data_IF_713982482036
#
_entry.id   IF_713982482036
#
_cell.length_a   1.000
_cell.length_b   1.000
_cell.length_c   1.000
_cell.angle_alpha   90.00
_cell.angle_beta   90.00
_cell.angle_gamma   90.00
#
_symmetry.space_group_name_H-M   'P 1'
#
loop_
_entity.id
_entity.type
_entity.pdbx_description
1 polymer ?
#
# COMPACT_ATOMS: atom_id res chain seq x y z
N UNK A 1 -7.51 41.12 11.66
CA UNK A 1 -6.65 39.96 10.64
C UNK A 1 -7.96 40.16 9.47
N UNK A 2 -7.31 40.14 8.12
CA UNK A 2 -7.82 40.30 6.63
C UNK A 2 -7.88 38.85 5.91
N UNK A 3 -9.21 38.71 5.91
CA UNK A 3 -9.79 37.34 5.10
C UNK A 3 -9.34 37.28 4.13
N UNK A 4 -8.19 36.65 3.62
CA UNK A 4 -7.59 35.63 2.76
C UNK A 4 -8.49 34.43 1.66
N UNK A 5 -9.32 35.49 0.61
CA UNK A 5 -10.34 34.70 0.17
C UNK A 5 -9.49 34.17 -0.93
N UNK A 6 -9.56 33.40 -2.00
CA UNK A 6 -9.22 32.73 -3.82
C UNK A 6 -10.28 33.17 -3.81
N UNK A 7 -9.60 33.96 -5.05
CA UNK A 7 -10.62 34.24 -6.45
C UNK A 7 -10.13 33.53 -7.62
N UNK A 8 -11.70 33.57 -8.91
CA UNK A 8 -11.28 32.73 -9.78
C UNK A 8 -10.97 33.93 -11.13
N UNK A 9 -9.63 33.71 -11.57
CA UNK A 9 -9.36 35.15 -12.55
C UNK A 9 -10.73 35.14 -13.72
N UNK A 10 -11.20 34.26 -13.85
CA UNK A 10 -11.91 34.41 -14.79
C UNK A 10 -13.25 34.87 -14.73
N UNK A 11 -13.89 34.38 -13.81
CA UNK A 11 -15.06 35.23 -13.41
C UNK A 11 -15.02 36.45 -12.22
N UNK A 12 -14.03 36.35 -11.22
CA UNK A 12 -13.84 37.23 -10.05
C UNK A 12 -14.31 37.37 -8.93
N UNK A 13 -14.77 35.77 -8.79
CA UNK A 13 -16.39 35.70 -7.60
C UNK A 13 -14.86 35.02 -7.00
N UNK A 14 -15.40 35.17 -5.99
CA UNK A 14 -14.79 34.35 -4.24
C UNK A 14 -15.18 33.43 -3.80
N UNK A 15 -14.04 32.32 -3.78
CA UNK A 15 -14.84 30.84 -2.77
C UNK A 15 -14.89 31.34 -1.36
N UNK A 16 -16.24 31.51 -0.96
CA UNK A 16 -16.11 31.98 0.50
C UNK A 16 -16.01 30.59 1.34
N UNK A 17 -15.94 29.32 1.27
CA UNK A 17 -15.57 27.99 1.89
C UNK A 17 -14.21 28.32 2.32
N UNK A 18 -13.69 27.69 3.31
CA UNK A 18 -12.47 27.10 3.64
C UNK A 18 -12.07 26.50 2.76
N UNK A 19 -10.83 26.10 2.45
CA UNK A 19 -10.03 25.09 1.21
C UNK A 19 -10.17 23.93 2.40
N UNK A 20 -10.83 22.87 2.67
CA UNK A 20 -10.74 21.71 3.40
C UNK A 20 -9.66 20.66 3.05
N UNK A 21 -8.54 21.17 3.89
CA UNK A 21 -7.31 19.85 3.20
C UNK A 21 -8.32 18.32 2.95
N UNK A 22 -8.62 18.47 1.70
CA UNK A 22 -8.83 17.19 1.16
C UNK A 22 -8.35 16.21 2.00
N UNK A 23 -9.02 15.09 2.99
CA UNK A 23 -7.89 13.90 3.14
C UNK A 23 -7.50 13.11 2.10
N UNK A 24 -5.96 13.04 2.15
CA UNK A 24 -4.85 12.24 1.11
C UNK A 24 -5.62 12.30 0.24
N UNK A 25 -5.35 12.43 -0.79
CA UNK A 25 -6.29 11.71 -2.39
C UNK A 25 -5.41 9.57 -2.38
N UNK A 26 -6.13 9.17 -1.67
CA UNK A 26 -5.13 7.56 -1.40
C UNK A 26 -5.97 7.19 -2.91
N UNK A 27 -5.47 6.57 -3.39
CA UNK A 27 -5.72 5.37 -4.72
C UNK A 27 -6.52 4.30 -3.92
N UNK A 28 -7.36 4.13 -3.83
CA UNK A 28 -8.87 2.81 -3.10
C UNK A 28 -8.62 2.07 -3.89
N UNK A 29 -8.74 0.78 -3.82
CA UNK A 29 -9.06 -0.59 -5.00
C UNK A 29 -9.95 -0.61 -4.65
N UNK A 30 -10.91 0.10 -3.96
CA UNK A 30 -12.50 -0.39 -3.10
C UNK A 30 -13.05 1.07 -2.97
N UNK A 31 -14.49 1.12 -3.72
CA UNK A 31 -14.97 2.38 -3.27
C UNK A 31 -15.78 2.49 -1.57
N UNK A 32 -15.35 3.13 -1.04
CA UNK A 32 -15.47 3.16 0.68
C UNK A 32 -16.70 2.92 0.88
N UNK A 33 -17.76 3.29 0.09
CA UNK A 33 -19.22 2.95 0.66
C UNK A 33 -19.63 1.21 0.07
N UNK A 34 -19.00 0.94 -0.68
CA UNK A 34 -19.06 -0.60 -1.16
C UNK A 34 -19.58 -1.54 0.25
N UNK A 35 -20.70 -2.48 -0.19
CA UNK A 35 -21.34 -3.51 0.72
C UNK A 35 -20.14 -4.24 1.37
N UNK A 36 -18.87 -4.41 0.57
CA UNK A 36 -18.01 -5.08 0.62
C UNK A 36 -17.17 -5.00 1.68
N UNK A 37 -17.01 -3.44 1.91
CA UNK A 37 -15.86 -2.93 3.01
C UNK A 37 -16.11 -3.20 4.00
N UNK A 38 -16.89 -3.40 4.75
CA UNK A 38 -16.62 -4.77 6.12
C UNK A 38 -16.21 -5.76 5.73
N UNK A 39 -16.15 -6.37 5.05
CA UNK A 39 -15.88 -7.91 4.70
C UNK A 39 -14.76 -7.92 4.50
N UNK A 40 -13.96 -7.08 3.30
CA UNK A 40 -12.40 -6.78 3.37
C UNK A 40 -11.44 -6.43 4.40
N UNK A 41 -12.21 -5.25 5.66
CA UNK A 41 -11.74 -4.95 6.81
C UNK A 41 -11.59 -5.88 7.65
N UNK A 42 -12.53 -7.16 7.73
CA UNK A 42 -12.72 -8.13 8.64
C UNK A 42 -11.70 -9.19 8.10
N UNK A 43 -11.08 -9.12 6.67
CA UNK A 43 -10.17 -9.88 6.20
C UNK A 43 -8.70 -9.43 5.72
N UNK A 44 -8.55 -7.94 6.72
CA UNK A 44 -7.27 -7.41 5.78
C UNK A 44 -6.17 -8.15 5.93
N UNK A 45 -5.50 -9.17 6.87
CA UNK A 45 -4.35 -10.13 6.71
C UNK A 45 -4.57 -10.76 5.27
N UNK A 46 -5.28 -10.79 4.18
CA UNK A 46 -5.51 -11.40 3.11
C UNK A 46 -5.21 -10.42 2.18
N UNK A 47 -6.21 -9.09 2.47
CA UNK A 47 -6.25 -8.19 1.20
C UNK A 47 -5.02 -7.51 1.18
N UNK A 48 -3.94 -7.23 2.36
CA UNK A 48 -2.68 -6.54 2.34
C UNK A 48 -1.56 -7.42 2.41
N UNK A 49 -0.89 -7.64 0.63
CA UNK A 49 0.11 -8.53 1.00
C UNK A 49 1.42 -7.30 1.52
N UNK A 50 1.58 -6.21 1.68
CA UNK A 50 2.74 -5.92 2.20
C UNK A 50 2.97 -5.65 3.57
N UNK A 51 1.60 -6.32 4.43
CA UNK A 51 1.91 -6.55 5.71
C UNK A 51 2.78 -7.64 5.79
N UNK A 52 4.13 -7.55 6.77
CA UNK A 52 4.71 -8.63 7.01
C UNK A 52 3.81 -9.72 7.78
N UNK A 53 3.60 -10.84 7.34
CA UNK A 53 2.66 -11.37 7.72
C UNK A 53 3.82 -12.04 9.22
N UNK A 54 2.62 -11.76 10.39
CA UNK A 54 3.60 -12.06 11.56
C UNK A 54 3.93 -13.50 11.92
N UNK A 55 5.00 -14.15 11.30
CA UNK A 55 5.17 -15.49 11.26
C UNK A 55 3.96 -16.53 11.58
N UNK A 56 3.10 -16.42 10.79
CA UNK A 56 1.70 -16.82 10.87
C UNK A 56 2.03 -18.39 10.43
N UNK A 57 2.03 -18.95 11.84
CA UNK A 57 2.20 -20.64 11.66
C UNK A 57 1.27 -21.26 10.48
N UNK A 58 1.66 -21.65 9.07
CA UNK A 58 1.09 -22.65 8.12
C UNK A 58 0.34 -23.47 8.73
N UNK A 59 -1.29 -23.15 8.60
CA UNK A 59 -2.00 -24.20 9.33
C UNK A 59 -1.87 -25.94 8.61
N UNK A 60 -1.25 -25.59 7.58
CA UNK A 60 -1.18 -26.63 6.51
C UNK A 60 0.32 -27.08 7.00
N UNK A 61 0.77 -28.81 6.89
CA UNK A 61 2.12 -29.11 6.89
C UNK A 61 2.27 -29.14 5.57
N UNK A 62 1.88 -28.54 4.24
CA UNK A 62 2.18 -29.26 2.68
C UNK A 62 3.56 -28.13 3.00
N UNK A 63 4.48 -28.78 2.51
CA UNK A 63 5.90 -27.89 2.32
C UNK A 63 6.30 -28.43 0.54
N UNK A 64 6.82 -27.19 0.04
CA UNK A 64 7.69 -27.18 -1.40
C UNK A 64 8.92 -28.22 -1.15
N UNK A 65 8.63 -29.16 -1.85
CA UNK A 65 9.91 -30.36 -2.20
C UNK A 65 10.65 -29.22 -3.56
N UNK A 66 11.94 -29.22 -3.40
CA UNK A 66 12.45 -28.90 -4.83
C UNK A 66 13.49 -30.29 -5.01
N UNK A 67 13.33 -31.40 -6.45
CA UNK A 67 13.82 -32.21 -6.54
C UNK A 67 15.09 -31.77 -7.11
N UNK A 68 15.84 -32.44 -6.17
CA UNK A 68 17.59 -32.57 -6.98
C UNK A 68 18.37 -33.37 -7.32
N UNK A 69 18.61 -33.72 -8.88
CA UNK A 69 19.41 -34.39 -9.34
C UNK A 69 20.79 -34.67 -9.62
N UNK A 70 21.80 -33.45 -8.74
CA UNK A 70 22.93 -32.76 -9.18
C UNK A 70 22.99 -32.79 -7.71
N UNK A 71 24.60 -32.85 -7.40
CA UNK A 71 25.66 -31.88 -5.95
C UNK A 71 24.85 -30.57 -5.57
N UNK A 72 24.93 -30.03 -4.64
CA UNK A 72 25.01 -29.10 -4.15
C UNK A 72 26.25 -28.05 -5.13
N UNK A 73 25.65 -26.73 -5.50
CA UNK A 73 26.44 -25.48 -6.23
C UNK A 73 26.85 -24.67 -5.02
N UNK A 74 28.31 -24.44 -4.87
CA UNK A 74 28.92 -23.02 -3.81
C UNK A 74 29.20 -22.39 -4.78
N UNK A 75 28.91 -21.02 -5.03
CA UNK A 75 29.21 -19.95 -5.08
C UNK A 75 29.28 -18.68 -4.65
N UNK A 76 30.12 -18.00 -5.03
CA UNK A 76 30.66 -16.41 -3.80
C UNK A 76 30.05 -15.23 -4.17
N UNK A 77 29.61 -14.84 -2.87
CA UNK A 77 28.48 -13.43 -3.29
C UNK A 77 29.14 -12.42 -3.79
N UNK A 78 28.60 -11.75 -4.57
CA UNK A 78 29.07 -10.95 -5.14
C UNK A 78 28.65 -9.19 -4.85
N UNK A 79 29.81 -8.96 -4.53
CA UNK A 79 29.58 -7.37 -3.90
C UNK A 79 28.28 -6.95 -4.57
N UNK A 80 27.36 -5.93 -3.51
CA UNK A 80 26.61 -5.24 -4.04
C UNK A 80 27.02 -3.15 -4.51
N UNK A 81 26.48 -2.93 -5.45
CA UNK A 81 27.12 -1.33 -5.48
C UNK A 81 26.55 -0.60 -4.08
N UNK A 82 27.43 0.20 -3.58
CA UNK A 82 27.41 1.57 -2.63
C UNK A 82 25.69 1.85 -2.72
N UNK A 83 25.50 1.97 -3.45
CA UNK A 83 24.15 2.92 -3.61
C UNK A 83 22.82 2.02 -3.30
N UNK A 84 23.22 0.68 -3.81
CA UNK A 84 22.31 -0.19 -3.34
C UNK A 84 22.32 -0.76 -2.06
N UNK A 85 23.13 -0.55 -1.18
CA UNK A 85 22.50 -1.19 0.05
C UNK A 85 21.73 -0.42 1.39
#
# INVERSE_FOLDING_TARGET
MKRKKLLDGTSAVGLENPISANESMYVATVQGDSPYVKLLLKFNDITKPSQPKPAVHVKHNTEHHIETRSPPVFSKARRMDPEKL
#
